data_IF_951509749653
#
_entry.id   IF_951509749653
#
_cell.length_a   1.000
_cell.length_b   1.000
_cell.length_c   1.000
_cell.angle_alpha   90.00
_cell.angle_beta   90.00
_cell.angle_gamma   90.00
#
_symmetry.space_group_name_H-M   'P 1'
#
loop_
_entity.id
_entity.type
_entity.pdbx_description
1 polymer ?
#
# COMPACT_ATOMS: atom_id res chain seq x y z
N UNK A 1 14.19 36.83 2.27
CA UNK A 1 14.00 35.43 2.08
C UNK A 1 14.81 34.50 1.42
N UNK A 2 15.52 34.93 0.35
CA UNK A 2 16.05 33.65 -0.98
C UNK A 2 17.49 33.05 -0.05
N UNK A 3 18.10 33.75 0.60
CA UNK A 3 19.36 33.44 1.02
C UNK A 3 18.79 31.78 2.01
N UNK A 4 17.91 31.91 2.53
CA UNK A 4 17.28 30.58 3.12
C UNK A 4 17.15 29.44 2.49
N UNK A 5 16.84 29.30 0.75
CA UNK A 5 16.40 28.34 -0.35
C UNK A 5 17.69 27.96 -0.92
N UNK A 6 18.92 28.88 -0.41
CA UNK A 6 20.20 28.39 -1.32
C UNK A 6 21.42 28.02 -0.60
N UNK A 7 20.67 27.34 0.71
CA UNK A 7 21.55 26.63 1.70
C UNK A 7 21.03 25.34 1.93
N UNK A 8 20.78 24.69 1.17
CA UNK A 8 19.74 22.98 1.50
C UNK A 8 20.49 22.40 3.02
N UNK A 9 21.86 22.87 3.15
CA UNK A 9 22.30 21.89 4.19
C UNK A 9 21.46 22.53 5.98
N UNK A 10 21.70 23.39 5.40
CA UNK A 10 20.38 24.64 6.90
C UNK A 10 19.14 23.79 7.31
N UNK A 11 18.69 23.52 5.86
CA UNK A 11 17.08 22.73 6.00
C UNK A 11 17.09 21.58 6.31
N UNK A 12 18.84 20.83 6.03
CA UNK A 12 18.54 19.15 6.29
C UNK A 12 19.15 19.54 7.72
N UNK A 13 19.81 19.82 8.25
CA UNK A 13 20.17 20.80 9.88
C UNK A 13 19.14 20.82 10.62
N UNK A 14 18.25 22.00 10.05
CA UNK A 14 16.97 22.55 11.19
C UNK A 14 15.80 20.94 11.43
N UNK A 15 16.01 19.90 10.23
CA UNK A 15 15.01 19.19 10.05
C UNK A 15 15.64 17.90 11.03
N UNK A 16 16.73 17.90 10.98
CA UNK A 16 17.39 16.72 11.64
C UNK A 16 17.36 17.28 13.40
N UNK A 17 17.43 18.95 13.27
CA UNK A 17 17.34 19.18 15.18
C UNK A 17 16.07 18.67 15.24
N UNK A 18 14.88 19.00 14.79
CA UNK A 18 13.19 19.02 14.83
C UNK A 18 13.29 17.40 14.89
N UNK A 19 13.19 16.31 14.01
CA UNK A 19 13.67 14.99 14.44
C UNK A 19 14.10 14.71 15.61
N UNK A 20 15.21 14.94 16.22
CA UNK A 20 15.87 14.51 17.40
C UNK A 20 15.13 15.19 18.74
N UNK A 21 14.89 16.59 18.44
CA UNK A 21 13.73 16.93 19.71
C UNK A 21 12.55 16.16 20.05
N UNK A 22 11.88 15.85 18.92
CA UNK A 22 10.73 14.89 18.88
C UNK A 22 10.91 13.13 19.51
N UNK A 23 12.24 12.83 18.92
CA UNK A 23 12.61 11.78 19.62
C UNK A 23 13.08 11.92 21.28
N UNK A 24 13.74 12.90 21.76
CA UNK A 24 14.02 13.29 22.76
C UNK A 24 12.44 13.35 23.74
N UNK A 25 11.88 13.98 23.41
CA UNK A 25 10.42 13.88 24.19
C UNK A 25 9.69 12.48 24.38
N UNK A 26 9.92 11.75 23.47
CA UNK A 26 8.74 10.48 23.15
C UNK A 26 9.41 9.50 24.37
N UNK A 27 11.18 9.82 24.83
CA UNK A 27 11.62 9.64 25.19
C UNK A 27 12.46 9.62 27.07
N UNK A 28 11.38 11.10 27.20
CA UNK A 28 11.49 12.15 28.55
C UNK A 28 10.13 10.34 29.04
N UNK A 29 10.29 10.02 30.21
CA UNK A 29 9.07 9.47 31.20
C UNK A 29 8.08 10.65 31.91
N UNK A 30 6.97 10.57 31.25
CA UNK A 30 6.17 11.51 32.09
C UNK A 30 6.57 11.58 33.26
N UNK A 31 7.66 12.96 33.68
CA UNK A 31 7.94 13.10 35.32
C UNK A 31 6.47 13.43 35.93
N UNK A 32 5.82 12.38 36.74
CA UNK A 32 4.99 12.51 38.06
C UNK A 32 5.07 13.65 38.64
N UNK A 33 4.82 14.98 37.69
CA UNK A 33 4.72 16.21 38.79
C UNK A 33 3.40 17.08 38.58
N UNK A 34 2.20 17.07 38.48
CA UNK A 34 1.18 18.21 38.54
C UNK A 34 0.47 17.95 37.26
N UNK A 35 -0.48 16.97 37.39
CA UNK A 35 -1.74 17.29 36.99
C UNK A 35 -2.83 16.34 37.76
N UNK A 36 -2.88 17.06 39.13
CA UNK A 36 -4.49 16.83 39.58
C UNK A 36 -5.47 17.53 38.95
N UNK A 37 -6.69 16.60 38.62
CA UNK A 37 -8.15 17.26 38.11
C UNK A 37 -8.43 17.32 36.42
N UNK A 38 -8.67 16.30 36.52
CA UNK A 38 -9.98 16.21 35.38
C UNK A 38 -10.74 14.89 35.27
N UNK A 39 -11.17 14.62 36.18
CA UNK A 39 -11.90 13.05 36.11
C UNK A 39 -12.66 12.41 34.14
N UNK A 40 -11.87 11.68 34.09
CA UNK A 40 -12.82 11.19 33.03
C UNK A 40 -13.58 10.04 33.47
N UNK A 41 -15.04 10.33 33.91
CA UNK A 41 -15.93 8.84 33.96
C UNK A 41 -15.86 7.70 33.30
N UNK A 42 -15.41 6.55 34.00
CA UNK A 42 -15.07 5.46 33.65
C UNK A 42 -16.52 5.25 33.44
N UNK A 43 -17.37 5.25 32.18
CA UNK A 43 -18.57 4.17 31.35
C UNK A 43 -17.87 2.99 30.79
N UNK A 44 -18.25 2.30 31.91
CA UNK A 44 -18.44 0.62 31.87
C UNK A 44 -19.85 0.32 31.47
N UNK A 45 -21.04 1.16 30.95
CA UNK A 45 -21.94 0.79 31.01
C UNK A 45 -22.79 0.77 29.15
N UNK A 46 -21.72 1.21 28.40
CA UNK A 46 -21.83 0.86 26.69
C UNK A 46 -21.41 -0.29 26.20
N UNK A 47 -21.06 -1.20 26.36
CA UNK A 47 -20.97 -2.73 25.98
C UNK A 47 -22.36 -3.45 25.53
N UNK A 48 -23.33 -3.31 26.16
CA UNK A 48 -24.36 -3.84 25.84
C UNK A 48 -25.20 -3.61 24.71
N UNK A 49 -25.52 -2.04 24.93
CA UNK A 49 -26.21 -1.07 24.12
C UNK A 49 -25.10 -1.04 22.52
N UNK A 50 -23.85 -1.20 22.80
CA UNK A 50 -23.43 -1.36 21.31
C UNK A 50 -23.58 -2.89 21.01
N UNK A 51 -23.91 -3.71 21.52
CA UNK A 51 -24.13 -5.57 21.02
C UNK A 51 -25.20 -5.26 20.03
N UNK A 52 -26.41 -4.92 20.66
CA UNK A 52 -27.87 -4.63 20.62
C UNK A 52 -27.78 -3.67 19.22
N UNK A 53 -26.98 -2.46 19.03
CA UNK A 53 -27.29 -1.84 17.82
C UNK A 53 -26.08 -2.86 16.62
N UNK A 54 -25.09 -3.42 17.06
CA UNK A 54 -24.38 -4.76 15.64
C UNK A 54 -25.55 -5.22 15.38
N UNK A 55 -25.82 -5.89 16.53
CA UNK A 55 -27.14 -7.26 15.76
C UNK A 55 -28.07 -6.58 15.13
N UNK A 56 -28.47 -5.17 14.81
CA UNK A 56 -29.67 -4.78 14.58
C UNK A 56 -29.36 -4.14 13.19
N UNK A 57 -27.62 -3.43 12.74
CA UNK A 57 -26.91 -3.63 11.68
C UNK A 57 -26.91 -4.48 10.61
N UNK A 58 -26.23 -5.75 11.18
CA UNK A 58 -26.67 -7.17 10.70
C UNK A 58 -27.11 -7.48 10.18
N UNK A 59 -28.70 -7.28 10.66
CA UNK A 59 -30.36 -8.31 9.97
C UNK A 59 -30.45 -7.28 8.87
N UNK A 60 -30.20 -5.88 9.00
CA UNK A 60 -30.20 -4.39 8.03
C UNK A 60 -29.38 -5.18 6.79
N UNK A 61 -28.16 -5.33 7.28
CA UNK A 61 -27.23 -5.76 5.91
C UNK A 61 -27.60 -6.84 5.20
N UNK A 62 -28.05 -8.27 6.23
CA UNK A 62 -28.43 -9.22 5.36
C UNK A 62 -29.41 -9.75 4.91
N UNK A 63 -30.57 -8.36 4.74
CA UNK A 63 -31.68 -7.87 4.02
C UNK A 63 -31.39 -7.24 3.15
N UNK A 64 -30.36 -6.54 3.11
CA UNK A 64 -30.41 -5.50 1.62
C UNK A 64 -29.80 -6.44 0.56
N UNK A 65 -28.43 -7.40 1.28
CA UNK A 65 -27.66 -8.47 0.52
C UNK A 65 -28.85 -9.15 0.12
N UNK A 66 -30.10 -10.02 0.35
CA UNK A 66 -31.01 -10.11 -0.20
C UNK A 66 -31.40 -9.97 -1.28
N UNK A 67 -31.96 -8.75 -0.92
CA UNK A 67 -33.05 -7.78 -1.68
C UNK A 67 -32.02 -7.36 -2.91
N UNK A 68 -31.00 -7.20 -2.40
CA UNK A 68 -29.96 -6.65 -3.73
C UNK A 68 -29.97 -8.52 -4.88
N UNK A 69 -29.65 -9.47 -3.90
CA UNK A 69 -29.21 -10.93 -4.92
C UNK A 69 -31.15 -11.12 -5.49
N UNK A 70 -32.04 -10.79 -4.95
CA UNK A 70 -33.40 -10.80 -5.80
C UNK A 70 -33.23 -10.01 -6.94
N UNK A 71 -32.70 -8.73 -6.91
CA UNK A 71 -33.13 -8.02 -7.82
C UNK A 71 -31.77 -8.45 -8.95
N UNK A 72 -30.43 -8.85 -8.37
CA UNK A 72 -29.94 -9.81 -9.33
C UNK A 72 -30.19 -10.80 -10.24
N UNK A 73 -31.45 -11.97 -9.58
CA UNK A 73 -31.89 -12.94 -10.12
C UNK A 73 -33.13 -12.50 -10.70
N UNK A 74 -34.00 -11.48 -10.40
CA UNK A 74 -34.92 -10.77 -11.11
C UNK A 74 -34.62 -10.16 -12.30
N UNK A 75 -33.24 -10.01 -12.84
CA UNK A 75 -33.13 -9.68 -14.16
C UNK A 75 -32.83 -8.55 -14.12
N UNK A 76 -33.17 -7.38 -13.30
CA UNK A 76 -33.63 -5.79 -13.82
C UNK A 76 -32.54 -5.67 -12.78
N UNK A 77 -31.03 -4.65 -14.09
CA UNK A 77 -30.01 -4.28 -13.40
C UNK A 77 -28.83 -4.37 -12.95
N UNK A 78 -28.06 -5.16 -13.53
CA UNK A 78 -26.95 -5.66 -13.79
C UNK A 78 -25.59 -4.63 -14.74
N UNK A 79 -25.82 -3.08 -13.83
CA UNK A 79 -24.57 -2.52 -13.98
C UNK A 79 -23.37 -3.33 -12.80
N UNK A 80 -22.97 -4.26 -13.12
CA UNK A 80 -22.06 -4.79 -12.83
C UNK A 80 -20.26 -4.00 -13.00
N UNK A 81 -19.73 -2.83 -11.80
CA UNK A 81 -18.72 -2.73 -12.16
C UNK A 81 -17.65 -3.36 -11.52
N UNK A 82 -17.43 -5.03 -12.07
CA UNK A 82 -16.69 -5.75 -11.10
C UNK A 82 -16.62 -7.18 -12.47
N UNK A 83 -15.94 -7.30 -13.06
CA UNK A 83 -15.71 -8.81 -13.56
C UNK A 83 -17.08 -9.49 -14.70
N UNK A 84 -16.59 -9.25 -15.90
CA UNK A 84 -16.83 -9.74 -16.89
C UNK A 84 -16.05 -10.46 -17.34
N UNK A 85 -16.11 -12.04 -16.62
CA UNK A 85 -15.29 -13.25 -17.14
C UNK A 85 -15.83 -13.20 -18.57
N UNK A 86 -15.72 -12.30 -19.55
CA UNK A 86 -15.44 -13.00 -20.77
C UNK A 86 -15.10 -13.98 -21.48
N UNK A 87 -15.96 -15.20 -21.72
CA UNK A 87 -14.69 -16.10 -22.71
C UNK A 87 -13.93 -15.70 -23.01
N UNK A 88 -12.62 -16.56 -22.71
CA UNK A 88 -11.18 -15.90 -23.74
C UNK A 88 -11.57 -16.38 -24.91
N UNK A 89 -11.78 -15.41 -25.86
CA UNK A 89 -11.50 -15.04 -27.28
C UNK A 89 -10.15 -15.83 -27.51
N UNK A 90 -9.79 -17.08 -28.06
CA UNK A 90 -8.79 -17.48 -28.82
C UNK A 90 -8.43 -17.09 -29.69
N UNK A 91 -8.02 -16.00 -29.42
CA UNK A 91 -7.00 -15.12 -30.59
C UNK A 91 -5.84 -16.01 -31.35
N UNK A 92 -6.02 -15.67 -32.70
CA UNK A 92 -5.48 -16.18 -33.36
C UNK A 92 -3.78 -16.56 -33.17
N UNK A 93 -3.09 -17.60 -33.45
CA UNK A 93 -1.75 -17.40 -32.58
C UNK A 93 -0.79 -16.10 -33.64
N UNK A 94 -0.21 -15.54 -33.04
CA UNK A 94 0.56 -14.19 -33.62
C UNK A 94 1.74 -14.85 -33.81
N UNK A 95 2.17 -14.91 -34.79
CA UNK A 95 3.29 -15.21 -35.88
C UNK A 95 4.19 -14.94 -34.46
N UNK A 96 5.08 -15.81 -34.01
CA UNK A 96 5.94 -15.66 -33.03
C UNK A 96 7.29 -14.96 -33.41
N UNK A 97 7.17 -14.04 -33.34
CA UNK A 97 8.23 -13.16 -33.71
C UNK A 97 9.67 -13.88 -32.45
N UNK A 98 10.70 -13.93 -33.73
CA UNK A 98 11.40 -15.02 -33.04
C UNK A 98 12.09 -14.10 -31.89
N UNK A 99 12.59 -14.31 -30.58
CA UNK A 99 13.22 -13.92 -30.15
C UNK A 99 14.59 -13.02 -30.27
N UNK A 100 15.03 -12.15 -29.92
CA UNK A 100 16.07 -10.90 -30.55
C UNK A 100 17.35 -12.12 -30.05
N UNK A 101 18.28 -11.98 -31.35
CA UNK A 101 19.18 -12.75 -30.90
C UNK A 101 20.17 -12.46 -29.58
N UNK A 102 20.15 -13.01 -28.89
CA UNK A 102 20.55 -12.85 -27.53
C UNK A 102 22.24 -12.58 -27.59
N UNK A 103 23.11 -12.97 -28.87
CA UNK A 103 24.13 -12.56 -29.43
C UNK A 103 24.14 -11.79 -30.39
N UNK A 104 24.13 -10.26 -29.39
CA UNK A 104 24.69 -9.30 -30.34
C UNK A 104 26.05 -9.00 -31.17
N UNK A 105 26.06 -9.07 -32.77
CA UNK A 105 27.47 -9.23 -33.05
C UNK A 105 28.77 -7.68 -33.39
N UNK A 106 29.19 -7.81 -32.37
CA UNK A 106 29.70 -6.28 -32.37
C UNK A 106 29.94 -5.51 -33.92
N UNK A 107 30.18 -6.51 -34.96
CA UNK A 107 30.24 -5.94 -36.51
C UNK A 107 28.77 -5.40 -36.59
N UNK A 108 27.74 -6.00 -36.36
CA UNK A 108 26.65 -5.27 -36.85
C UNK A 108 26.74 -3.71 -36.08
N UNK A 109 26.58 -3.89 -34.82
CA UNK A 109 26.38 -2.39 -33.90
C UNK A 109 27.35 -1.63 -34.95
N UNK A 110 28.63 -1.95 -35.14
CA UNK A 110 29.81 -0.81 -36.14
C UNK A 110 29.18 -0.83 -37.10
N UNK A 111 28.52 -1.51 -37.96
CA UNK A 111 27.91 -1.02 -39.46
C UNK A 111 27.15 -0.27 -38.73
N UNK A 112 25.91 -0.38 -38.40
CA UNK A 112 24.45 0.14 -38.25
C UNK A 112 25.45 1.57 -37.89
N UNK A 113 26.52 1.92 -37.14
CA UNK A 113 26.51 3.51 -36.55
C UNK A 113 27.32 4.17 -37.61
N UNK A 114 27.94 3.05 -38.87
CA UNK A 114 28.29 3.82 -39.66
C UNK A 114 27.33 4.53 -40.65
N UNK A 115 26.23 3.31 -41.17
CA UNK A 115 25.06 3.66 -41.83
C UNK A 115 24.44 4.72 -41.18
N UNK A 116 24.72 5.08 -39.73
CA UNK A 116 23.88 6.10 -39.59
C UNK A 116 24.43 7.63 -39.85
N UNK A 117 26.03 7.53 -39.64
CA UNK A 117 26.78 8.48 -40.47
C UNK A 117 26.42 8.92 -41.14
N UNK A 118 26.50 8.14 -42.55
CA UNK A 118 26.53 7.98 -43.50
C UNK A 118 24.87 8.49 -44.09
N UNK A 119 24.13 8.06 -43.10
CA UNK A 119 22.36 9.17 -43.50
C UNK A 119 22.64 10.30 -43.55
N UNK A 120 22.42 11.03 -44.92
CA UNK A 120 22.30 12.62 -45.14
C UNK A 120 20.89 12.98 -44.27
N UNK A 121 21.30 14.00 -43.16
CA UNK A 121 20.52 14.54 -42.20
C UNK A 121 18.97 15.00 -43.15
N UNK A 122 17.95 14.21 -43.06
CA UNK A 122 16.95 14.35 -44.16
C UNK A 122 16.07 15.69 -43.31
N UNK A 123 15.98 16.89 -44.34
CA UNK A 123 15.88 18.38 -44.14
C UNK A 123 14.28 18.29 -43.32
N UNK A 124 14.37 19.23 -42.48
CA UNK A 124 13.36 18.49 -41.45
C UNK A 124 11.86 19.22 -42.09
N UNK A 125 10.82 18.14 -41.90
CA UNK A 125 9.50 18.15 -42.07
C UNK A 125 8.76 19.24 -41.64
N UNK A 126 8.01 19.82 -42.25
CA UNK A 126 7.56 20.89 -42.10
C UNK A 126 6.59 20.61 -40.72
N UNK A 127 6.79 20.98 -39.50
CA UNK A 127 5.86 21.00 -38.34
C UNK A 127 4.41 21.17 -38.02
N UNK A 128 3.89 19.44 -38.38
CA UNK A 128 2.66 18.96 -38.63
C UNK A 128 2.03 20.44 -37.38
N UNK A 129 0.36 20.79 -37.58
CA UNK A 129 0.05 21.87 -36.86
C UNK A 129 -0.08 20.93 -35.75
N UNK A 130 0.38 21.19 -34.26
CA UNK A 130 -0.29 20.59 -32.89
C UNK A 130 -1.87 20.55 -32.95
N UNK A 131 -2.09 19.84 -32.88
CA UNK A 131 -3.80 19.37 -32.42
C UNK A 131 -4.32 20.53 -31.65
N UNK A 132 -5.41 21.26 -30.79
CA UNK A 132 -5.77 21.67 -30.34
C UNK A 132 -5.89 20.82 -29.09
N UNK A 133 -5.52 21.18 -27.58
CA UNK A 133 -5.58 20.08 -26.55
C UNK A 133 -7.03 20.15 -26.04
N UNK A 134 -7.18 19.31 -25.47
CA UNK A 134 -8.42 19.20 -25.37
C UNK A 134 -8.48 20.19 -23.84
N UNK A 135 -8.41 21.22 -23.60
CA UNK A 135 -8.92 22.11 -21.91
C UNK A 135 -9.76 21.37 -21.33
N UNK A 136 -11.08 20.34 -21.53
CA UNK A 136 -11.69 20.22 -20.64
C UNK A 136 -11.51 19.25 -20.21
N UNK A 137 -10.80 17.76 -20.31
CA UNK A 137 -10.11 16.63 -19.81
C UNK A 137 -9.53 16.84 -18.76
N UNK A 138 -8.69 18.04 -19.00
CA UNK A 138 -7.70 18.22 -17.67
C UNK A 138 -8.58 18.34 -16.52
N UNK A 139 -9.85 19.47 -16.39
CA UNK A 139 -10.59 19.93 -15.60
C UNK A 139 -11.36 18.62 -14.80
N UNK A 140 -12.05 17.77 -15.71
CA UNK A 140 -12.14 16.65 -15.18
C UNK A 140 -11.09 15.90 -14.45
N UNK A 141 -10.41 15.40 -14.91
CA UNK A 141 -9.45 14.66 -14.27
C UNK A 141 -9.03 15.30 -12.74
N UNK A 142 -8.77 16.41 -12.91
CA UNK A 142 -8.17 17.13 -11.32
C UNK A 142 -9.36 17.14 -10.70
N UNK A 143 -10.60 17.38 -10.93
CA UNK A 143 -12.07 16.94 -9.82
C UNK A 143 -11.73 15.25 -9.31
N UNK A 144 -11.43 14.39 -10.90
CA UNK A 144 -11.38 12.93 -9.73
C UNK A 144 -10.48 12.97 -9.35
N UNK A 145 -9.38 13.68 -9.35
CA UNK A 145 -8.37 13.33 -8.70
C UNK A 145 -8.78 13.52 -7.19
N UNK A 146 -9.61 15.16 -7.01
CA UNK A 146 -9.33 15.51 -5.70
C UNK A 146 -10.27 14.64 -4.90
N UNK A 147 -11.51 13.94 -5.93
CA UNK A 147 -12.23 13.25 -4.88
C UNK A 147 -11.50 12.03 -4.23
N UNK A 148 -10.64 11.40 -4.88
CA UNK A 148 -10.24 10.10 -4.51
C UNK A 148 -9.00 10.29 -3.62
N UNK A 149 -8.17 12.00 -3.56
CA UNK A 149 -7.62 12.08 -2.41
C UNK A 149 -8.88 12.19 -1.11
N UNK A 150 -9.61 12.89 -1.12
CA UNK A 150 -10.48 13.19 -0.23
C UNK A 150 -11.02 11.89 0.32
N UNK A 151 -11.21 10.58 -0.43
CA UNK A 151 -11.93 9.59 0.26
C UNK A 151 -10.43 8.75 1.10
N UNK A 152 -9.39 9.03 0.37
CA UNK A 152 -8.29 8.37 1.06
C UNK A 152 -7.86 9.03 2.24
N UNK A 153 -7.56 10.55 2.45
CA UNK A 153 -7.64 10.50 3.53
C UNK A 153 -9.12 10.27 5.02
N UNK A 154 -10.25 9.96 4.36
CA UNK A 154 -11.18 9.67 5.26
C UNK A 154 -11.00 8.54 5.41
N UNK A 155 -10.28 7.15 4.98
CA UNK A 155 -10.38 6.16 5.03
C UNK A 155 -8.76 6.40 6.03
N UNK A 156 -7.65 6.98 6.14
CA UNK A 156 -6.74 7.20 6.81
C UNK A 156 -6.96 7.35 8.11
N UNK A 157 -8.04 8.48 8.32
CA UNK A 157 -8.55 9.07 9.40
C UNK A 157 -9.08 7.68 10.26
N UNK A 158 -10.11 7.10 9.44
CA UNK A 158 -10.97 5.78 10.05
C UNK A 158 -10.16 5.12 11.07
N UNK A 159 -8.93 4.50 10.34
CA UNK A 159 -7.59 3.64 10.57
C UNK A 159 -7.12 3.97 11.61
N UNK A 160 -6.57 5.52 11.35
CA UNK A 160 -5.94 5.67 12.60
C UNK A 160 -7.05 5.76 14.09
N UNK A 161 -8.03 6.10 13.62
CA UNK A 161 -8.83 6.02 15.07
C UNK A 161 -8.94 4.58 15.14
N UNK A 162 -9.60 3.64 14.33
CA UNK A 162 -9.15 2.23 14.76
C UNK A 162 -7.69 1.69 15.23
N UNK A 163 -7.10 2.52 14.98
CA UNK A 163 -5.24 1.89 15.68
C UNK A 163 -5.71 2.36 17.15
N UNK A 164 -5.85 3.62 17.00
CA UNK A 164 -6.03 4.26 18.09
C UNK A 164 -7.00 3.97 19.16
N UNK A 165 -8.14 3.49 18.57
CA UNK A 165 -8.67 2.47 19.92
C UNK A 165 -8.25 1.27 20.39
N UNK A 166 -7.78 0.24 19.28
CA UNK A 166 -7.43 -0.90 19.59
C UNK A 166 -5.98 -0.38 20.16
N UNK A 167 -5.09 0.00 20.04
CA UNK A 167 -3.93 0.30 19.97
C UNK A 167 -4.02 0.83 21.84
N UNK A 168 -4.76 1.81 22.13
CA UNK A 168 -4.86 1.96 23.70
C UNK A 168 -5.51 0.57 24.12
N UNK A 169 -6.31 -0.04 23.87
CA UNK A 169 -6.69 -1.60 24.39
C UNK A 169 -5.79 -2.78 24.26
N UNK A 170 -5.09 -2.56 23.30
CA UNK A 170 -3.37 -3.61 23.52
C UNK A 170 -2.36 -2.90 23.91
N UNK A 171 -2.68 -1.99 24.75
CA UNK A 171 -1.13 -1.08 25.06
C UNK A 171 -0.39 -2.54 25.77
N UNK A 172 0.47 -3.05 25.52
CA UNK A 172 1.11 -4.61 26.65
C UNK A 172 1.62 -3.08 27.23
N UNK A 173 1.20 -4.03 28.56
CA UNK A 173 2.66 -2.72 29.89
C UNK A 173 4.09 -3.16 29.40
N UNK A 174 4.49 -1.69 29.95
CA UNK A 174 6.00 -2.01 29.38
C UNK A 174 7.21 -3.16 30.10
N UNK A 175 6.81 -4.36 28.95
CA UNK A 175 7.90 -5.65 29.55
C UNK A 175 8.99 -5.38 28.95
N UNK A 176 10.32 -5.69 29.71
CA UNK A 176 11.65 -5.30 28.58
C UNK A 176 11.99 -6.35 28.19
N UNK A 177 11.82 -5.40 26.95
CA UNK A 177 12.29 -6.80 25.27
C UNK A 177 13.76 -6.28 24.79
N UNK A 178 14.44 -6.41 25.55
CA UNK A 178 15.78 -6.74 24.89
C UNK A 178 16.19 -7.94 25.32
N UNK A 179 15.58 -8.63 25.47
CA UNK A 179 15.97 -10.31 25.63
C UNK A 179 15.36 -11.63 25.76
N UNK A 180 14.36 -10.93 24.47
CA UNK A 180 13.19 -12.19 24.01
C UNK A 180 13.78 -13.14 23.14
N UNK A 181 14.14 -11.82 21.87
CA UNK A 181 13.92 -12.63 20.69
C UNK A 181 15.27 -13.52 20.70
N UNK A 182 16.35 -13.97 21.56
CA UNK A 182 16.93 -14.94 21.41
C UNK A 182 16.44 -16.32 22.17
N UNK A 183 15.42 -16.39 23.31
CA UNK A 183 15.10 -17.27 23.39
C UNK A 183 13.84 -17.62 22.65
N UNK A 184 13.52 -17.06 21.97
CA UNK A 184 12.72 -17.40 20.47
C UNK A 184 13.19 -18.22 19.24
N UNK A 185 14.16 -17.68 19.27
CA UNK A 185 15.25 -18.21 18.24
C UNK A 185 15.70 -20.08 18.72
N UNK A 186 16.14 -20.13 20.05
CA UNK A 186 16.33 -21.37 20.47
C UNK A 186 14.73 -22.11 20.49
N UNK A 187 13.97 -21.22 20.66
CA UNK A 187 12.70 -22.59 20.96
C UNK A 187 12.51 -22.45 19.14
N UNK A 188 12.68 -22.07 18.50
CA UNK A 188 12.18 -22.72 17.24
C UNK A 188 13.07 -23.90 16.47
N UNK A 189 14.56 -23.17 16.76
CA UNK A 189 15.33 -24.77 16.74
C UNK A 189 15.30 -25.97 17.68
N UNK A 190 14.30 -25.89 18.32
CA UNK A 190 13.81 -27.51 19.01
C UNK A 190 12.98 -27.43 18.68
N UNK A 191 11.97 -26.80 18.32
CA UNK A 191 11.06 -27.34 17.56
C UNK A 191 11.16 -27.82 16.19
N UNK A 192 12.33 -27.27 15.51
CA UNK A 192 12.60 -27.93 14.15
C UNK A 192 13.44 -29.42 14.03
N UNK A 193 13.73 -29.83 15.19
CA UNK A 193 13.81 -31.25 15.61
C UNK A 193 13.40 -32.50 15.54
N UNK A 194 11.96 -32.13 15.98
CA UNK A 194 10.82 -32.84 15.56
C UNK A 194 10.68 -33.54 14.20
N UNK A 195 10.02 -34.27 14.16
CA UNK A 195 9.28 -34.92 12.66
C UNK A 195 8.27 -34.02 12.14
N UNK A 196 7.31 -33.76 13.25
CA UNK A 196 6.08 -32.93 13.08
C UNK A 196 6.51 -31.36 12.93
N UNK A 197 7.51 -30.49 13.34
CA UNK A 197 8.49 -29.27 12.97
C UNK A 197 8.66 -29.22 11.45
N UNK A 198 9.98 -30.52 11.11
CA UNK A 198 9.96 -30.73 9.59
C UNK A 198 9.22 -30.90 8.76
N UNK A 199 7.81 -31.00 9.02
CA UNK A 199 6.50 -31.37 7.86
C UNK A 199 6.08 -29.86 7.99
N UNK A 200 5.64 -29.09 9.22
CA UNK A 200 5.63 -27.56 8.99
C UNK A 200 6.53 -27.06 8.26
N UNK A 201 7.87 -27.19 9.03
CA UNK A 201 8.90 -25.96 8.00
C UNK A 201 8.57 -26.34 6.10
N UNK A 202 8.14 -27.85 5.77
CA UNK A 202 8.04 -27.87 4.44
C UNK A 202 6.95 -27.18 4.04
N UNK A 203 6.16 -27.25 4.55
CA UNK A 203 4.91 -26.57 4.44
C UNK A 203 4.52 -25.30 4.23
N UNK A 204 5.09 -24.84 4.98
CA UNK A 204 5.99 -23.03 5.24
C UNK A 204 6.59 -22.45 4.16
N UNK A 205 7.62 -23.54 3.91
CA UNK A 205 8.47 -23.15 2.57
C UNK A 205 7.75 -23.26 1.13
N UNK A 206 6.76 -24.33 1.23
CA UNK A 206 5.69 -24.40 -0.40
C UNK A 206 4.78 -23.14 -0.33
N UNK A 207 4.25 -22.64 0.78
CA UNK A 207 3.28 -21.57 0.76
C UNK A 207 4.07 -20.45 0.91
N UNK A 208 5.19 -20.26 1.90
CA UNK A 208 5.95 -18.82 1.60
C UNK A 208 7.08 -18.40 0.73
N UNK A 209 7.00 -19.31 -0.08
CA UNK A 209 8.23 -19.76 -0.84
C UNK A 209 9.74 -19.78 0.22
N UNK A 210 10.79 -20.13 -0.74
CA UNK A 210 12.45 -20.15 -0.22
C UNK A 210 12.71 -18.89 0.08
N UNK A 211 12.95 -18.92 2.20
CA UNK A 211 12.98 -17.44 2.80
C UNK A 211 14.57 -17.21 2.08
N UNK A 212 13.90 -15.35 2.61
CA UNK A 212 15.12 -14.45 1.27
C UNK A 212 16.42 -14.68 1.91
N UNK A 213 16.73 -15.09 3.12
CA UNK A 213 17.47 -14.81 4.22
C UNK A 213 18.79 -16.09 3.64
N UNK A 214 18.59 -16.97 2.68
CA UNK A 214 19.10 -17.75 2.88
C UNK A 214 19.76 -17.74 1.09
N UNK A 215 20.18 -16.78 0.80
CA UNK A 215 20.98 -16.07 -0.73
C UNK A 215 22.37 -16.13 -0.44
#
# INVERSE_FOLDING_TARGET
MEWLLNHPEVLVALAGALAFLSKKRRRQPPDTAQSAGQGQPSRVFDSEDRRVDEEIRARQIREEMLRRRLQRAAGEGAENPGTGVQPPQVKPPRPIEAPPPIFRDPLTEMMKEIARTLQPEAPPLPAAPEPPAPKDDTQERLRVLQTRVSVLEREKAESEERVRIYGAAAAPAPTASAGQDQASAASLTDSLTGIDGLRRAIILSEILGKPVALR
#
